data_IF_352674680312
#
_entry.id   IF_352674680312
#
_cell.length_a   1.000
_cell.length_b   1.000
_cell.length_c   1.000
_cell.angle_alpha   90.00
_cell.angle_beta   90.00
_cell.angle_gamma   90.00
#
_symmetry.space_group_name_H-M   'P 1'
#
loop_
_entity.id
_entity.type
_entity.pdbx_description
1 polymer ?
#
# COMPACT_ATOMS: atom_id res chain seq x y z
N UNK A 1 20.25 8.53 -9.71
CA UNK A 1 18.81 7.60 -10.00
C UNK A 1 18.00 8.34 -9.10
N UNK A 2 16.20 8.88 -9.31
CA UNK A 2 15.45 9.59 -8.20
C UNK A 2 15.06 8.81 -7.08
N UNK A 3 15.31 9.23 -5.85
CA UNK A 3 15.04 8.85 -5.05
C UNK A 3 13.33 9.10 -4.52
N UNK A 4 12.59 9.42 -4.94
CA UNK A 4 11.44 10.32 -4.99
C UNK A 4 10.33 9.34 -5.60
N UNK A 5 9.15 9.53 -5.02
CA UNK A 5 7.89 9.40 -5.37
C UNK A 5 7.06 10.25 -6.38
N UNK A 6 7.37 10.24 -7.41
CA UNK A 6 6.66 11.38 -8.24
C UNK A 6 5.86 10.95 -9.27
N UNK A 7 4.50 11.70 -9.60
CA UNK A 7 3.68 11.45 -10.44
C UNK A 7 2.82 10.45 -10.52
N UNK A 8 1.74 9.45 -11.57
CA UNK A 8 0.97 8.83 -11.46
C UNK A 8 1.22 7.38 -11.69
N UNK A 9 1.29 6.53 -10.86
CA UNK A 9 0.99 5.16 -10.94
C UNK A 9 -0.20 4.32 -10.51
N UNK A 10 0.02 3.13 -11.55
CA UNK A 10 -1.34 2.18 -11.29
C UNK A 10 -1.37 1.77 -10.31
N UNK A 11 -1.92 0.99 -9.65
CA UNK A 11 -1.66 0.13 -8.59
C UNK A 11 -2.47 -1.36 -8.41
N UNK A 12 -1.77 -1.97 -8.44
CA UNK A 12 -2.15 -3.59 -8.80
C UNK A 12 -1.88 -4.36 -7.20
N UNK A 13 -2.76 -5.16 -6.26
CA UNK A 13 -2.87 -5.96 -5.44
C UNK A 13 -3.17 -7.57 -5.70
N UNK A 14 -2.14 -8.10 -5.11
CA UNK A 14 -2.18 -9.65 -5.52
C UNK A 14 -2.74 -10.41 -4.48
N UNK A 15 -2.97 -11.42 -4.18
CA UNK A 15 -3.06 -12.20 -3.05
C UNK A 15 -2.27 -12.88 -2.78
N UNK A 16 -1.49 -13.38 -1.78
CA UNK A 16 -0.51 -13.79 -1.35
C UNK A 16 -0.84 -15.58 -1.67
N UNK A 17 -0.03 -16.14 -2.18
CA UNK A 17 -0.31 -17.63 -2.44
C UNK A 17 0.31 -18.34 -1.32
N UNK A 18 -0.73 -19.04 -0.75
CA UNK A 18 0.22 -20.05 0.51
C UNK A 18 1.02 -20.44 -0.02
N UNK A 19 2.43 -20.16 0.58
CA UNK A 19 3.22 -21.12 0.65
C UNK A 19 3.18 -21.71 1.68
N UNK A 20 2.91 -23.06 1.52
CA UNK A 20 3.33 -23.95 2.91
C UNK A 20 4.27 -25.09 2.76
N UNK A 21 5.30 -25.00 3.89
CA UNK A 21 6.46 -25.63 3.36
C UNK A 21 7.24 -25.32 2.44
N UNK A 22 7.74 -24.22 2.39
CA UNK A 22 8.36 -23.81 1.44
C UNK A 22 8.34 -23.91 -0.03
N UNK A 23 7.11 -24.65 -0.06
CA UNK A 23 6.50 -25.51 -1.48
C UNK A 23 5.45 -24.59 -1.82
N UNK A 24 5.38 -23.80 -3.20
CA UNK A 24 4.44 -23.46 -3.99
C UNK A 24 3.80 -24.40 -4.64
N UNK A 25 2.51 -25.06 -4.23
CA UNK A 25 1.48 -26.13 -4.72
C UNK A 25 1.04 -25.19 -6.23
N UNK A 26 1.45 -25.74 -7.22
CA UNK A 26 1.05 -25.66 -8.61
C UNK A 26 1.89 -25.19 -9.45
N UNK A 27 1.82 -24.63 -10.73
CA UNK A 27 2.23 -24.14 -11.72
C UNK A 27 2.54 -22.61 -11.09
N UNK A 28 3.68 -21.93 -11.45
CA UNK A 28 3.76 -20.65 -11.46
C UNK A 28 2.69 -20.11 -12.51
N UNK A 29 1.55 -19.18 -12.70
CA UNK A 29 0.55 -18.85 -12.99
C UNK A 29 0.75 -17.62 -12.55
N UNK A 30 0.50 -16.74 -13.62
CA UNK A 30 0.30 -14.91 -13.51
C UNK A 30 -0.84 -14.85 -13.03
N UNK A 31 -0.57 -14.10 -11.57
CA UNK A 31 -1.77 -14.21 -10.72
C UNK A 31 -2.79 -13.39 -11.18
N UNK A 32 -3.49 -13.08 -11.24
CA UNK A 32 -4.76 -12.34 -11.91
C UNK A 32 -5.01 -11.45 -10.35
N UNK A 33 -4.66 -10.26 -10.70
CA UNK A 33 -4.60 -8.97 -9.73
C UNK A 33 -6.52 -9.50 -9.08
N UNK A 34 -6.35 -9.13 -7.86
CA UNK A 34 -7.39 -9.24 -6.50
C UNK A 34 -8.32 -8.07 -6.62
N UNK A 35 -7.59 -7.33 -6.73
CA UNK A 35 -8.22 -5.55 -6.34
C UNK A 35 -8.64 -5.04 -7.49
N UNK A 36 -9.74 -4.24 -7.69
CA UNK A 36 -10.30 -3.33 -8.62
C UNK A 36 -8.60 -2.60 -8.75
N UNK A 37 -9.06 -2.08 -10.28
CA UNK A 37 -8.18 -0.64 -10.82
C UNK A 37 -7.91 0.04 -9.83
N UNK A 38 -6.92 0.68 -9.32
CA UNK A 38 -6.48 2.07 -8.71
C UNK A 38 -5.15 2.50 -9.32
N UNK A 39 -5.45 4.11 -9.18
CA UNK A 39 -3.93 4.86 -9.58
C UNK A 39 -4.01 5.67 -8.10
N UNK A 40 -2.43 6.11 -8.43
CA UNK A 40 -2.31 6.85 -7.13
C UNK A 40 -1.39 8.16 -8.00
N UNK A 41 -1.87 9.46 -7.72
CA UNK A 41 -1.10 10.04 -8.21
C UNK A 41 0.29 10.93 -6.24
N UNK A 42 1.04 11.01 -6.76
CA UNK A 42 2.25 10.89 -5.46
C UNK A 42 3.31 12.28 -5.71
N UNK A 43 3.51 12.83 -4.93
CA UNK A 43 4.63 13.57 -4.33
C UNK A 43 5.18 13.08 -3.48
N UNK A 44 6.52 13.98 -3.51
CA UNK A 44 7.93 13.92 -2.08
C UNK A 44 8.38 14.96 -2.02
N UNK A 45 8.59 15.37 -0.84
CA UNK A 45 8.98 16.59 -0.62
C UNK A 45 10.48 16.68 -0.48
N UNK A 46 11.15 17.63 -0.10
CA UNK A 46 12.80 17.35 0.48
C UNK A 46 12.73 16.54 1.61
N UNK A 47 12.05 16.39 2.42
CA UNK A 47 12.16 15.65 3.68
C UNK A 47 12.34 14.24 3.39
N UNK A 48 11.43 13.59 2.23
CA UNK A 48 11.31 12.35 1.59
C UNK A 48 9.82 12.23 2.18
N UNK A 49 9.34 13.06 2.95
CA UNK A 49 7.58 12.68 3.19
C UNK A 49 7.08 12.63 1.59
N UNK A 50 6.20 11.58 1.93
CA UNK A 50 5.18 11.08 0.59
C UNK A 50 3.59 11.74 1.12
N UNK A 51 2.80 12.40 -0.20
CA UNK A 51 2.03 12.48 -0.36
C UNK A 51 1.17 12.20 -1.27
N UNK A 52 -0.21 11.98 -1.25
CA UNK A 52 -0.74 10.95 -3.12
C UNK A 52 -2.24 10.83 -2.81
N UNK A 53 -3.05 11.11 -3.39
CA UNK A 53 -4.34 10.71 -3.85
C UNK A 53 -4.68 8.95 -4.48
N UNK A 54 -5.30 8.55 -4.10
CA UNK A 54 -5.54 7.26 -4.07
C UNK A 54 -6.99 7.26 -4.98
N UNK A 55 -7.15 6.84 -6.15
CA UNK A 55 -8.65 6.23 -7.35
C UNK A 55 -9.00 5.67 -7.75
N UNK A 56 -9.82 4.79 -6.63
CA UNK A 56 -10.53 3.40 -7.07
C UNK A 56 -11.42 3.22 -7.75
N UNK A 57 -11.50 2.60 -9.26
CA UNK A 57 -12.04 2.44 -10.06
C UNK A 57 -13.54 1.51 -9.73
N UNK A 58 -15.11 1.74 -9.38
CA UNK A 58 -16.04 0.55 -9.11
C UNK A 58 -16.86 0.51 -9.92
N UNK A 59 -17.75 -0.82 -9.71
CA UNK A 59 -18.88 -0.28 -10.47
C UNK A 59 -19.57 0.36 -10.19
N UNK A 60 -19.68 1.25 -8.90
CA UNK A 60 -20.65 1.61 -8.08
C UNK A 60 -20.07 3.33 -8.30
N UNK A 61 -18.80 3.53 -9.27
CA UNK A 61 -18.58 4.41 -9.06
C UNK A 61 -16.77 4.87 -8.60
N UNK A 62 -16.37 6.54 -8.59
CA UNK A 62 -15.20 6.21 -7.91
C UNK A 62 -14.84 6.43 -6.89
N UNK A 63 -13.88 5.87 -5.81
CA UNK A 63 -13.84 6.13 -4.58
C UNK A 63 -12.51 6.71 -5.02
N UNK A 64 -11.91 7.84 -3.76
CA UNK A 64 -11.19 8.72 -3.38
C UNK A 64 -10.79 8.49 -2.13
N UNK A 65 -9.18 8.12 -1.99
CA UNK A 65 -8.58 8.02 -0.84
C UNK A 65 -7.04 8.90 -0.75
N UNK A 66 -6.69 8.99 0.51
CA UNK A 66 -5.77 9.98 1.02
C UNK A 66 -4.27 8.91 1.35
N UNK A 67 -2.99 9.19 0.80
CA UNK A 67 -2.01 8.26 0.90
C UNK A 67 -1.04 9.46 1.24
N UNK A 68 -0.17 8.81 2.43
CA UNK A 68 0.83 9.67 3.43
C UNK A 68 1.81 8.35 3.44
N UNK A 69 3.10 9.32 3.92
CA UNK A 69 4.39 8.53 4.10
C UNK A 69 5.55 8.65 3.74
N UNK A 70 6.19 8.22 4.00
CA UNK A 70 7.92 8.56 4.48
C UNK A 70 8.46 7.57 3.22
N UNK A 71 9.85 7.91 2.49
CA UNK A 71 10.92 7.49 1.77
C UNK A 71 12.35 7.35 2.64
N UNK A 72 12.76 6.35 3.33
CA UNK A 72 13.76 5.77 3.94
C UNK A 72 14.82 5.60 3.00
N UNK A 73 15.94 6.39 2.88
CA UNK A 73 17.13 5.73 1.80
C UNK A 73 18.38 5.20 2.69
N UNK A 74 18.17 4.76 4.09
CA UNK A 74 19.21 4.83 4.40
C UNK A 74 19.72 3.42 5.20
N UNK A 75 18.79 2.24 4.66
CA UNK A 75 18.67 1.12 5.29
C UNK A 75 19.23 -0.53 4.02
N UNK A 76 19.16 0.21 3.15
CA UNK A 76 19.74 -1.19 2.06
C UNK A 76 20.57 -1.41 0.66
N UNK A 77 21.70 -1.88 1.36
CA UNK A 77 22.47 -1.81 -0.07
C UNK A 77 22.16 -2.89 -1.38
N UNK A 78 21.44 -2.04 -2.27
CA UNK A 78 20.82 -2.99 -3.23
C UNK A 78 19.74 -2.17 -3.65
N UNK A 79 19.06 -1.60 -2.55
CA UNK A 79 17.93 -0.87 -3.33
C UNK A 79 18.01 0.23 -3.11
N UNK A 80 16.61 0.75 -4.11
CA UNK A 80 17.05 2.67 -3.86
C UNK A 80 16.55 3.18 -2.87
N UNK A 81 15.43 2.80 -2.01
CA UNK A 81 14.93 3.10 -0.75
C UNK A 81 13.73 2.46 -0.62
N UNK A 82 13.90 2.23 0.87
CA UNK A 82 12.02 1.72 1.52
C UNK A 82 11.52 2.63 1.88
N UNK A 83 10.11 2.65 1.54
CA UNK A 83 9.01 3.56 1.53
C UNK A 83 7.65 2.61 2.55
N UNK A 84 7.39 3.52 3.55
CA UNK A 84 6.08 3.40 4.52
C UNK A 84 5.20 4.27 3.83
N UNK A 85 4.02 3.58 3.96
CA UNK A 85 2.98 4.35 3.17
C UNK A 85 1.58 3.91 4.17
N UNK A 86 0.78 4.71 4.43
CA UNK A 86 -0.26 4.87 4.97
C UNK A 86 -1.37 5.11 3.73
N UNK A 87 -2.48 4.14 3.61
CA UNK A 87 -3.88 4.24 2.91
C UNK A 87 -5.06 4.40 3.40
N UNK A 88 -5.70 5.68 3.20
CA UNK A 88 -6.71 5.99 3.80
C UNK A 88 -8.33 5.75 3.04
N UNK A 89 -8.71 4.97 2.74
CA UNK A 89 -10.12 5.42 1.73
C UNK A 89 -11.28 4.64 2.20
N UNK A 90 -12.04 5.43 1.89
CA UNK A 90 -13.50 4.68 2.29
C UNK A 90 -13.54 4.46 4.08
N UNK A 91 -13.94 3.54 4.36
CA UNK A 91 -13.64 3.54 5.74
C UNK A 91 -12.63 2.54 6.71
N UNK A 92 -11.18 2.33 5.74
CA UNK A 92 -10.41 1.29 5.46
C UNK A 92 -9.19 2.50 5.64
N UNK A 93 -8.07 2.14 6.55
CA UNK A 93 -7.31 2.63 7.33
C UNK A 93 -6.10 1.10 6.26
N UNK A 94 -5.11 1.68 5.87
CA UNK A 94 -4.04 0.29 5.22
C UNK A 94 -2.73 0.84 5.70
N UNK A 95 -1.73 0.36 6.18
CA UNK A 95 -0.02 0.46 6.47
C UNK A 95 0.44 -0.91 5.53
N UNK A 96 1.37 -0.07 4.55
CA UNK A 96 1.73 -0.67 3.82
C UNK A 96 3.00 -0.23 3.61
N UNK A 97 4.59 -1.32 3.33
CA UNK A 97 5.89 -1.28 3.11
C UNK A 97 6.26 -1.92 2.03
N UNK A 98 7.30 -1.18 1.25
CA UNK A 98 7.78 -1.47 0.04
C UNK A 98 9.19 -0.99 -0.05
N UNK A 99 9.38 -1.24 -1.77
CA UNK A 99 10.57 -0.43 -1.95
C UNK A 99 10.63 -0.02 -3.41
N UNK A 100 10.99 0.55 -3.72
CA UNK A 100 11.81 1.51 -5.17
C UNK A 100 12.40 0.15 -6.23
N UNK A 101 12.52 -0.18 -7.12
CA UNK A 101 13.16 -1.14 -8.02
C UNK A 101 14.30 -0.57 -8.88
N UNK A 102 15.24 -0.79 -8.79
CA UNK A 102 16.22 -0.20 -9.26
C UNK A 102 16.27 0.00 -10.58
N UNK A 103 16.58 0.68 -11.20
CA UNK A 103 16.07 1.05 -13.03
C UNK A 103 15.01 0.57 -13.39
N UNK A 104 13.57 1.02 -12.76
CA UNK A 104 12.82 1.12 -13.21
C UNK A 104 11.86 2.74 -12.22
N UNK A 105 10.36 2.48 -12.93
CA UNK A 105 9.93 3.30 -11.54
C UNK A 105 9.02 2.43 -11.19
N UNK A 106 8.83 1.42 -10.67
CA UNK A 106 7.87 0.53 -9.91
C UNK A 106 8.83 0.82 -8.48
N UNK A 107 7.24 0.78 -8.01
CA UNK A 107 6.91 0.57 -6.14
C UNK A 107 6.68 -1.29 -6.17
N UNK A 108 7.21 -1.86 -5.42
CA UNK A 108 6.30 -2.99 -4.84
C UNK A 108 6.96 -3.68 -3.09
N UNK A 109 5.64 -3.62 -2.38
CA UNK A 109 5.26 -3.89 -1.46
C UNK A 109 4.63 -4.94 -0.84
N UNK A 110 3.91 -4.59 0.36
CA UNK A 110 3.03 -5.47 0.97
C UNK A 110 2.28 -4.53 2.05
N UNK A 111 0.62 -5.06 2.02
CA UNK A 111 -0.36 -4.41 3.33
C UNK A 111 0.18 -5.15 4.03
N UNK A 112 0.70 -4.44 5.04
CA UNK A 112 1.07 -4.75 6.46
C UNK A 112 -0.61 -5.35 7.65
N UNK A 113 -0.96 -4.13 7.58
CA UNK A 113 -2.33 -3.89 8.12
C UNK A 113 -3.25 -3.60 7.85
N UNK A 114 -4.61 -3.64 7.86
CA UNK A 114 -5.50 -2.94 7.46
C UNK A 114 -6.69 -3.03 8.21
N UNK A 115 -7.28 -1.99 8.71
CA UNK A 115 -7.85 -1.39 9.76
C UNK A 115 -9.64 -1.13 9.22
N UNK A 116 -10.78 -1.54 9.49
CA UNK A 116 -11.58 -1.15 9.10
C UNK A 116 -12.46 -0.23 10.24
N UNK A 117 -12.44 1.22 9.87
CA UNK A 117 -12.78 2.45 10.74
C UNK A 117 -14.24 2.27 11.63
N UNK A 118 -15.07 1.41 11.15
CA UNK A 118 -16.30 1.13 11.74
C UNK A 118 -16.14 0.24 12.72
N UNK A 119 -14.89 -0.84 13.07
CA UNK A 119 -15.02 -1.61 13.81
C UNK A 119 -14.08 -1.50 15.08
N UNK A 120 -13.00 -0.34 15.07
CA UNK A 120 -12.44 0.15 15.88
C UNK A 120 -13.05 0.90 16.68
N UNK A 121 -14.01 1.98 16.29
CA UNK A 121 -14.72 2.43 17.36
C UNK A 121 -15.72 1.36 18.17
N UNK A 122 -16.01 0.70 17.66
CA UNK A 122 -17.29 -0.20 18.51
C UNK A 122 -16.50 -1.35 19.51
N UNK A 123 -15.04 -1.45 19.33
CA UNK A 123 -13.81 -1.63 20.05
C UNK A 123 -13.68 -0.66 21.08
N UNK A 124 -13.21 0.21 20.89
CA UNK A 124 -13.07 1.56 22.03
C UNK A 124 -14.27 1.44 22.83
N UNK A 125 -15.84 1.84 22.17
CA UNK A 125 -16.89 1.90 23.23
C UNK A 125 -17.03 0.74 23.69
N UNK A 126 -17.18 -0.34 23.17
CA UNK A 126 -17.17 -1.71 23.74
C UNK A 126 -15.66 -1.70 25.32
N UNK A 127 -14.60 -1.15 25.39
CA UNK A 127 -13.78 -1.51 26.46
C UNK A 127 -14.22 0.17 27.22
N UNK A 128 -14.82 0.77 27.22
CA UNK A 128 -15.54 1.82 27.88
C UNK A 128 -16.21 1.64 28.58
N UNK A 129 -17.37 0.66 28.60
CA UNK A 129 -18.38 0.04 28.87
C UNK A 129 -17.81 -1.05 29.86
N UNK A 130 -16.62 -1.26 30.19
CA UNK A 130 -16.51 -2.33 31.53
C UNK A 130 -15.71 -1.63 32.73
N UNK A 131 -15.17 -0.38 32.68
CA UNK A 131 -15.15 0.39 33.54
C UNK A 131 -16.22 0.86 34.33
#
# INVERSE_FOLDING_TARGET
>A
MSTTLEGKYYYRSFRSIQVVDMKTQGSPSISSPWSPTASIDFSTDTDGIVSGKLLLDTPAGQIVGTVTGKIDTSKIPGLVAEIELELVVAKSVNKAKGYLVKGTTAFVGGILEAVDIHLSQSMEAAMRTKE
#
